data_IF_900969696974
#
_entry.id   IF_900969696974
#
_cell.length_a   1.000
_cell.length_b   1.000
_cell.length_c   1.000
_cell.angle_alpha   90.00
_cell.angle_beta   90.00
_cell.angle_gamma   90.00
#
_symmetry.space_group_name_H-M   'P 1'
#
loop_
_entity.id
_entity.type
_entity.pdbx_description
1 polymer ?
#
# COMPACT_ATOMS: atom_id res chain seq x y z
N UNK A 1 -24.01 23.02 -17.74
CA UNK A 1 -23.23 21.43 -17.44
C UNK A 1 -22.25 22.04 -15.90
N UNK A 2 -22.79 22.13 -14.83
CA UNK A 2 -21.37 22.20 -13.78
C UNK A 2 -20.37 20.89 -13.91
N UNK A 3 -19.23 21.47 -13.56
CA UNK A 3 -18.37 20.43 -13.43
C UNK A 3 -19.03 19.34 -12.38
N UNK A 4 -19.00 18.12 -12.73
CA UNK A 4 -19.12 17.03 -11.35
C UNK A 4 -18.12 17.28 -10.20
N UNK A 5 -18.49 17.25 -9.55
CA UNK A 5 -17.21 17.40 -8.04
C UNK A 5 -16.71 16.20 -7.84
N UNK A 6 -15.15 16.95 -8.09
CA UNK A 6 -14.18 16.08 -8.11
C UNK A 6 -14.21 14.40 -6.86
N UNK A 7 -14.30 13.36 -7.33
CA UNK A 7 -14.58 12.17 -7.12
C UNK A 7 -13.42 12.26 -5.75
N UNK A 8 -13.68 12.30 -4.27
CA UNK A 8 -13.79 12.52 -2.96
C UNK A 8 -12.50 11.95 -2.77
N UNK A 9 -10.99 13.12 -2.28
CA UNK A 9 -9.78 12.42 -2.52
C UNK A 9 -9.33 11.21 -1.78
N UNK A 10 -9.18 10.06 -2.37
CA UNK A 10 -9.07 8.85 -2.22
C UNK A 10 -8.05 8.19 -1.10
N UNK A 11 -8.46 7.60 -0.29
CA UNK A 11 -7.51 7.30 0.71
C UNK A 11 -6.31 6.28 0.07
N UNK A 12 -5.59 6.89 -0.13
CA UNK A 12 -4.02 6.20 -0.41
C UNK A 12 -3.69 4.47 0.60
N UNK A 13 -3.87 3.56 0.03
CA UNK A 13 -3.46 2.73 1.24
C UNK A 13 -1.85 2.28 0.24
N UNK A 14 -0.68 3.00 0.96
CA UNK A 14 0.59 2.44 0.99
C UNK A 14 1.17 0.99 1.13
N UNK A 15 1.28 0.26 -0.27
CA UNK A 15 1.84 -1.17 -0.19
C UNK A 15 3.37 -1.18 0.90
N UNK A 16 3.79 -2.13 0.79
CA UNK A 16 4.80 -2.52 1.73
C UNK A 16 6.04 -2.03 0.97
N UNK A 17 5.61 -2.23 0.04
CA UNK A 17 7.36 -1.59 -0.89
C UNK A 17 7.06 -0.13 -0.68
N UNK A 18 6.21 0.41 -0.64
CA UNK A 18 6.47 2.00 -0.24
C UNK A 18 6.88 2.35 1.46
N UNK A 19 6.22 1.39 2.23
CA UNK A 19 5.80 2.00 3.45
C UNK A 19 7.63 1.46 3.67
N UNK A 20 8.54 0.07 3.34
CA UNK A 20 9.67 0.05 3.37
C UNK A 20 10.87 1.02 2.95
N UNK A 21 10.34 1.27 1.39
CA UNK A 21 10.96 3.10 0.91
C UNK A 21 10.97 4.15 1.64
N UNK A 22 9.84 4.67 2.93
CA UNK A 22 9.49 5.21 3.43
C UNK A 22 10.61 5.37 4.89
N UNK A 23 10.49 4.28 5.20
CA UNK A 23 11.43 4.00 6.61
C UNK A 23 12.62 3.50 7.01
N UNK A 24 12.88 3.83 5.49
CA UNK A 24 14.28 2.65 5.30
C UNK A 24 15.19 4.26 4.33
N UNK A 25 15.88 5.34 4.98
CA UNK A 25 16.65 6.17 4.31
C UNK A 25 17.83 5.66 2.99
N UNK A 26 17.94 4.56 3.05
CA UNK A 26 18.90 4.17 1.96
C UNK A 26 18.59 3.36 1.56
N UNK A 27 17.00 3.21 1.21
CA UNK A 27 16.43 2.40 0.40
C UNK A 27 16.49 3.45 -1.12
N UNK A 28 16.54 2.98 -1.90
CA UNK A 28 16.68 3.63 -3.65
C UNK A 28 15.64 4.46 -4.04
N UNK A 29 14.81 3.89 -3.49
CA UNK A 29 12.98 5.01 -4.08
C UNK A 29 12.43 5.81 -2.30
N UNK A 30 13.42 5.97 -1.67
CA UNK A 30 13.26 6.26 -0.14
C UNK A 30 12.87 8.02 -0.74
N UNK A 31 13.32 8.95 -1.57
CA UNK A 31 13.45 10.37 -2.05
C UNK A 31 11.88 10.12 -2.82
N UNK A 32 11.45 9.33 -3.01
CA UNK A 32 10.15 9.30 -4.28
C UNK A 32 8.84 8.87 -3.07
N UNK A 33 8.81 7.81 -1.93
CA UNK A 33 8.29 7.64 -0.83
C UNK A 33 8.72 8.43 0.00
N UNK A 34 9.23 9.82 0.26
CA UNK A 34 9.49 10.67 0.76
C UNK A 34 8.24 11.92 0.53
N UNK A 35 8.69 11.74 -1.00
CA UNK A 35 7.57 13.11 -2.20
C UNK A 35 6.38 12.57 -1.65
N UNK A 36 5.86 11.06 -1.57
CA UNK A 36 4.31 11.14 -2.32
C UNK A 36 3.91 11.23 -0.29
N UNK A 37 4.58 10.97 0.72
CA UNK A 37 4.22 11.19 2.13
C UNK A 37 4.05 12.53 2.40
N UNK A 38 4.99 13.52 1.85
CA UNK A 38 4.83 14.60 1.90
C UNK A 38 3.38 15.24 1.01
N UNK A 39 3.11 14.73 0.57
CA UNK A 39 1.99 15.53 -0.71
C UNK A 39 0.72 14.76 -0.04
N UNK A 40 0.99 13.55 0.44
CA UNK A 40 -0.57 13.19 0.34
C UNK A 40 -1.52 13.33 2.00
N UNK A 41 -3.05 13.39 1.82
CA UNK A 41 -3.91 14.16 2.65
C UNK A 41 -3.99 13.12 3.59
N UNK A 42 -4.67 11.72 3.41
CA UNK A 42 -4.88 11.27 4.12
C UNK A 42 -4.51 9.76 3.62
N UNK A 43 -3.93 8.50 4.33
CA UNK A 43 -3.42 7.45 3.97
C UNK A 43 -3.84 6.58 4.76
N UNK A 44 -3.67 4.93 4.80
CA UNK A 44 -4.32 3.83 5.29
C UNK A 44 -2.83 2.96 5.80
N UNK A 45 -2.87 2.27 7.26
CA UNK A 45 -2.42 1.48 7.58
C UNK A 45 -3.34 0.06 7.50
N UNK A 46 -2.92 -1.35 7.40
CA UNK A 46 -3.56 -2.23 7.65
C UNK A 46 -3.23 -3.74 7.90
N UNK A 47 -3.30 -4.37 8.57
CA UNK A 47 -2.87 -5.85 9.11
C UNK A 47 -2.04 -6.66 7.96
N UNK A 48 -1.89 -6.44 7.02
CA UNK A 48 -1.41 -6.97 5.83
C UNK A 48 -0.28 -6.39 5.56
N UNK A 49 -0.42 -4.91 5.17
CA UNK A 49 0.94 -4.16 5.05
C UNK A 49 1.61 -3.97 6.32
N UNK A 50 1.11 -3.41 7.56
CA UNK A 50 2.21 -3.48 8.75
C UNK A 50 2.89 -5.07 9.16
N UNK A 51 1.90 -5.80 8.81
CA UNK A 51 2.93 -6.92 9.12
C UNK A 51 3.81 -7.50 7.57
N UNK A 52 3.42 -6.98 6.35
CA UNK A 52 4.24 -6.93 5.55
C UNK A 52 5.83 -5.74 5.81
N UNK A 53 5.74 -4.79 6.21
CA UNK A 53 6.71 -4.11 6.76
C UNK A 53 7.46 -4.62 7.89
N UNK A 54 6.71 -5.27 8.90
CA UNK A 54 7.82 -5.74 10.34
C UNK A 54 8.58 -6.83 9.48
N UNK A 55 7.87 -7.94 8.45
CA UNK A 55 8.43 -9.09 7.92
C UNK A 55 9.60 -8.69 7.17
N UNK A 56 9.68 -7.51 6.20
CA UNK A 56 10.77 -7.12 5.42
C UNK A 56 11.81 -6.24 6.15
N UNK A 57 11.34 -5.00 7.55
CA UNK A 57 12.21 -4.89 8.19
C UNK A 57 13.04 -5.61 9.23
N UNK A 58 12.51 -7.13 9.52
CA UNK A 58 13.29 -7.62 10.18
C UNK A 58 14.20 -8.91 9.35
N UNK A 59 14.03 -8.75 7.94
CA UNK A 59 14.61 -9.14 6.93
C UNK A 59 16.20 -8.77 6.78
N UNK A 60 17.45 -9.28 7.31
CA UNK A 60 18.80 -8.62 6.52
C UNK A 60 19.40 -8.82 5.12
N UNK A 61 18.31 -9.24 4.66
CA UNK A 61 18.98 -9.91 3.12
C UNK A 61 18.15 -8.12 2.52
N UNK A 62 16.63 -7.98 3.18
CA UNK A 62 16.12 -6.51 2.62
C UNK A 62 17.12 -5.38 3.16
N UNK A 63 16.81 -5.10 4.34
CA UNK A 63 17.25 -4.03 5.72
C UNK A 63 18.90 -3.60 5.07
N UNK A 64 19.80 -3.95 4.64
CA UNK A 64 20.73 -3.94 4.24
C UNK A 64 21.56 -4.42 5.95
N UNK A 65 20.92 -4.40 6.64
CA UNK A 65 21.58 -4.55 8.32
C UNK A 65 20.45 -5.17 9.07
N UNK A 66 21.05 -5.77 10.26
CA UNK A 66 20.55 -6.28 11.55
C UNK A 66 18.89 -5.20 12.26
N UNK A 67 18.32 -5.11 11.91
CA UNK A 67 17.10 -4.09 12.33
C UNK A 67 16.52 -5.22 13.37
N UNK A 68 16.75 -4.31 15.02
CA UNK A 68 15.54 -5.13 15.78
C UNK A 68 14.14 -4.80 15.80
N UNK A 69 13.74 -6.16 16.52
CA UNK A 69 11.97 -5.84 16.49
C UNK A 69 11.71 -4.72 17.18
N UNK A 70 12.31 -3.90 17.79
CA UNK A 70 11.76 -2.95 18.80
C UNK A 70 11.76 -1.89 17.56
N UNK A 71 13.16 -1.04 17.11
CA UNK A 71 13.30 -0.39 16.34
C UNK A 71 12.35 -1.39 15.07
N UNK A 72 11.95 -1.87 14.43
CA UNK A 72 10.99 -2.10 13.47
C UNK A 72 9.66 -1.98 13.92
N UNK A 73 9.25 -2.26 15.08
CA UNK A 73 7.65 -1.37 15.79
C UNK A 73 7.96 -0.21 16.13
N UNK A 74 8.96 0.56 16.13
CA UNK A 74 8.83 1.74 16.22
C UNK A 74 8.90 2.77 15.18
N UNK A 75 9.29 2.10 14.44
CA UNK A 75 9.30 2.74 13.30
C UNK A 75 7.36 2.30 12.77
N UNK A 76 7.23 0.95 12.79
CA UNK A 76 5.59 1.32 12.55
C UNK A 76 4.91 2.31 13.42
N UNK A 77 4.79 2.20 14.75
CA UNK A 77 4.64 2.88 15.58
C UNK A 77 4.07 4.75 14.98
N UNK A 78 5.83 4.79 14.33
CA UNK A 78 5.72 6.35 13.98
C UNK A 78 4.39 6.95 13.14
N UNK A 79 4.79 6.02 11.83
CA UNK A 79 3.42 6.05 11.06
C UNK A 79 1.92 5.99 11.37
N UNK A 80 1.49 4.93 12.64
CA UNK A 80 0.57 4.97 13.40
C UNK A 80 -0.01 6.42 13.68
N UNK A 81 1.01 7.38 14.26
CA UNK A 81 0.92 8.27 15.00
C UNK A 81 1.07 9.28 14.22
N UNK A 82 1.17 9.31 13.16
CA UNK A 82 0.70 10.11 12.03
C UNK A 82 -0.85 11.00 11.98
N UNK A 83 -1.44 11.78 12.26
CA UNK A 83 -2.40 12.47 12.13
C UNK A 83 -3.53 11.95 11.09
N UNK A 84 -2.65 11.77 9.65
CA UNK A 84 -3.31 11.20 8.68
C UNK A 84 -3.76 9.94 8.18
N UNK A 85 -2.89 9.31 9.39
CA UNK A 85 -3.15 8.01 9.27
C UNK A 85 -4.33 7.08 9.42
N UNK A 86 -5.24 6.54 8.73
CA UNK A 86 -6.28 5.91 9.23
C UNK A 86 -5.84 4.37 9.32
N UNK A 87 -6.49 3.33 9.86
CA UNK A 87 -6.41 1.80 10.13
C UNK A 87 -7.71 1.41 9.46
N UNK A 88 -7.52 0.84 9.03
CA UNK A 88 -8.12 0.09 7.76
C UNK A 88 -8.21 -1.57 7.92
N UNK A 89 -9.12 -2.02 8.39
CA UNK A 89 -9.19 -3.54 8.73
C UNK A 89 -9.42 -4.38 7.73
N UNK A 90 -8.75 -5.29 7.72
CA UNK A 90 -8.88 -6.51 6.33
C UNK A 90 -10.18 -7.52 6.79
N UNK A 91 -11.52 -7.06 6.16
CA UNK A 91 -12.75 -7.21 6.00
C UNK A 91 -12.87 -7.93 4.97
N UNK A 92 -12.04 -8.01 3.88
CA UNK A 92 -12.52 -8.67 1.91
C UNK A 92 -12.26 -10.19 2.34
N UNK A 93 -12.54 -10.42 1.12
CA UNK A 93 -12.26 -12.00 0.65
C UNK A 93 -11.84 -11.95 -0.74
N UNK A 94 -10.94 -12.78 -0.94
CA UNK A 94 -10.48 -13.14 -2.80
C UNK A 94 -11.82 -14.14 -2.97
N UNK A 95 -12.91 -14.56 -2.05
CA UNK A 95 -13.96 -15.76 -2.46
C UNK A 95 -15.02 -15.21 -2.96
N UNK A 96 -15.59 -13.79 -2.19
CA UNK A 96 -16.14 -12.58 -3.05
C UNK A 96 -15.69 -11.12 -3.37
N UNK A 97 -14.61 -11.39 -4.75
CA UNK A 97 -14.06 -10.23 -4.93
C UNK A 97 -14.72 -8.89 -5.30
N UNK A 98 -14.72 -7.54 -4.92
CA UNK A 98 -14.67 -6.13 -5.83
C UNK A 98 -14.33 -6.41 -6.67
N UNK A 99 -13.21 -6.84 -6.99
CA UNK A 99 -12.91 -6.60 -8.53
C UNK A 99 -12.77 -7.73 -9.30
N UNK A 100 -12.55 -7.86 -10.67
CA UNK A 100 -12.19 -8.56 -11.18
C UNK A 100 -10.86 -9.21 -11.14
N UNK A 101 -11.01 -10.69 -10.69
CA UNK A 101 -9.62 -10.97 -10.42
C UNK A 101 -9.18 -12.24 -12.08
N UNK A 102 -9.44 -11.65 -13.05
CA UNK A 102 -9.07 -11.90 -14.64
C UNK A 102 -7.42 -12.26 -15.15
N UNK A 103 -7.29 -11.11 -13.79
CA UNK A 103 -5.60 -11.04 -14.21
C UNK A 103 -4.24 -11.79 -12.69
N UNK A 104 -5.50 -12.26 -12.28
CA UNK A 104 -4.67 -13.11 -10.93
C UNK A 104 -4.54 -14.68 -11.50
N UNK A 105 -2.80 -14.57 -12.23
CA UNK A 105 -2.84 -15.63 -12.73
C UNK A 105 -1.51 -16.61 -12.23
N UNK A 106 -0.76 -16.27 -11.08
CA UNK A 106 0.10 -17.43 -10.34
C UNK A 106 0.09 -16.36 -8.97
N UNK A 107 0.75 -17.53 -7.61
CA UNK A 107 1.29 -16.92 -6.95
C UNK A 107 1.64 -15.89 -5.87
N UNK A 108 2.56 -15.08 -6.70
CA UNK A 108 3.17 -13.63 -6.56
C UNK A 108 2.07 -12.45 -6.60
N UNK A 109 1.49 -12.63 -7.69
CA UNK A 109 -0.16 -11.75 -7.29
C UNK A 109 -1.15 -11.64 -5.89
N UNK A 110 -1.06 -12.98 -4.99
CA UNK A 110 -2.19 -12.78 -4.50
C UNK A 110 -2.53 -12.08 -4.08
N UNK A 111 -1.00 -11.55 -2.93
CA UNK A 111 -1.37 -10.03 -1.76
C UNK A 111 -1.46 -9.26 -2.96
N UNK A 112 -1.16 -8.79 -4.12
CA UNK A 112 -1.28 -7.45 -4.80
C UNK A 112 -2.81 -7.96 -4.91
N UNK A 113 -3.42 -8.47 -5.27
CA UNK A 113 -4.89 -8.56 -6.05
C UNK A 113 -5.80 -8.54 -4.79
N UNK A 114 -5.21 -9.05 -3.36
CA UNK A 114 -6.15 -8.75 -2.09
C UNK A 114 -5.84 -7.33 -1.77
N UNK A 115 -4.45 -6.82 -2.04
CA UNK A 115 -4.85 -4.95 -1.34
C UNK A 115 -5.22 -4.26 -2.44
N UNK A 116 -5.57 -4.32 -3.96
CA UNK A 116 -6.45 -4.05 -4.65
C UNK A 116 -7.73 -4.18 -4.29
N UNK A 117 -7.99 -5.35 -3.81
CA UNK A 117 -9.44 -5.75 -3.83
C UNK A 117 -9.99 -4.81 -2.28
N UNK A 118 -8.82 -4.70 -1.40
CA UNK A 118 -9.55 -4.38 -0.12
C UNK A 118 -9.29 -2.76 -0.17
N UNK A 119 -8.07 -1.97 -1.18
CA UNK A 119 -8.65 -0.78 -1.28
C UNK A 119 -10.07 -0.54 -2.05
N UNK A 120 -10.57 -1.39 -3.49
CA UNK A 120 -11.94 -1.02 -3.33
C UNK A 120 -13.01 -0.70 -2.79
N UNK A 121 -12.87 -2.25 -1.47
CA UNK A 121 -13.93 -2.22 -0.69
C UNK A 121 -14.05 -1.08 0.24
N UNK A 122 -12.33 -0.06 0.23
CA UNK A 122 -12.85 1.05 1.58
C UNK A 122 -12.56 2.25 0.54
N UNK A 123 -13.15 2.64 -0.51
CA UNK A 123 -12.74 3.73 -1.46
C UNK A 123 -11.45 4.49 -1.23
N UNK A 124 -10.65 3.35 -1.52
CA UNK A 124 -9.32 3.49 -1.23
C UNK A 124 -8.49 2.95 -2.39
N UNK A 125 -6.97 3.61 -2.46
CA UNK A 125 -6.69 3.23 -3.58
C UNK A 125 -5.10 2.81 -3.16
N UNK A 126 -4.57 1.50 -3.55
CA UNK A 126 -3.42 1.05 -3.34
C UNK A 126 -2.38 1.80 -4.08
N UNK A 127 -1.23 2.09 -3.31
CA UNK A 127 -0.17 3.01 -4.06
C UNK A 127 0.98 2.52 -3.54
N UNK A 128 1.92 1.71 -4.96
CA UNK A 128 3.22 1.47 -5.61
C UNK A 128 4.15 1.50 -6.14
N UNK A 129 5.07 1.19 -5.70
CA UNK A 129 6.25 0.77 -6.68
C UNK A 129 6.07 -0.02 -7.97
N UNK A 130 5.56 -1.28 -7.92
CA UNK A 130 5.19 -2.11 -9.00
C UNK A 130 4.43 -2.12 -9.75
N UNK A 131 4.98 -1.15 -11.13
CA UNK A 131 4.01 -0.57 -12.15
C UNK A 131 3.67 -1.78 -13.00
N UNK A 132 3.57 -2.77 -12.76
CA UNK A 132 3.10 -4.22 -13.31
C UNK A 132 2.33 -5.18 -12.66
N UNK A 133 1.93 -4.59 -11.57
CA UNK A 133 0.44 -4.47 -11.28
C UNK A 133 -0.65 -3.88 -12.20
N UNK A 134 -0.54 -2.81 -12.59
CA UNK A 134 -1.97 -2.10 -13.02
C UNK A 134 -2.25 -2.83 -14.29
N UNK A 135 -1.60 -2.92 -15.27
CA UNK A 135 -1.52 -4.18 -16.11
C UNK A 135 -2.19 -5.23 -15.91
N UNK A 136 -2.33 -5.79 -14.97
CA UNK A 136 -2.67 -6.78 -15.05
C UNK A 136 -4.26 -7.09 -14.40
N UNK A 137 -4.68 -5.80 -14.21
CA UNK A 137 -5.96 -5.77 -13.67
C UNK A 137 -6.98 -5.02 -14.87
N UNK A 138 -8.38 -5.66 -14.80
CA UNK A 138 -9.48 -5.36 -15.53
C UNK A 138 -9.44 -3.90 -15.24
N UNK A 139 -9.74 -3.06 -17.03
CA UNK A 139 -9.63 -1.78 -16.85
C UNK A 139 -10.21 -0.78 -16.07
N UNK A 140 -11.36 -1.53 -15.65
CA UNK A 140 -12.34 -0.44 -14.54
C UNK A 140 -11.58 -0.87 -13.27
N UNK A 141 -10.95 -1.51 -12.83
CA UNK A 141 -10.18 -1.81 -11.59
C UNK A 141 -9.06 -0.97 -11.31
N UNK A 142 -8.28 -1.09 -12.66
CA UNK A 142 -7.11 0.19 -12.54
C UNK A 142 -7.22 1.66 -11.69
N UNK A 143 -8.28 2.42 -11.52
CA UNK A 143 -8.35 3.13 -10.63
C UNK A 143 -7.65 3.18 -9.35
N UNK A 144 -8.02 1.62 -8.69
CA UNK A 144 -7.79 1.24 -7.32
C UNK A 144 -6.26 1.19 -7.14
N UNK A 145 -5.25 1.35 -8.11
CA UNK A 145 -3.64 1.64 -8.54
C UNK A 145 -3.42 3.21 -8.79
N UNK A 146 -2.39 3.14 -8.05
CA UNK A 146 -1.40 4.58 -8.68
C UNK A 146 -0.20 3.77 -8.41
N UNK A 147 0.32 3.55 -9.05
CA UNK A 147 2.10 3.47 -9.53
C UNK A 147 2.74 4.65 -9.75
N UNK A 148 3.42 4.87 -8.07
CA UNK A 148 4.93 5.89 -8.36
C UNK A 148 6.26 5.50 -9.21
#
# INVERSE_FOLDING_TARGET
>A
MLPEPAPPALLDLPDVNLLVALLHPAHVHHLQAQAWFTSVERFATTPITESGFIRMALNPAVAGQVTSLDDAMSSLNSVRADKRVEYVADDTSLALPTIDLVGLVGFRQVTDFHLVNLAACHSARLVTFDRKLAPTLAPEDRRFVHSL
#
